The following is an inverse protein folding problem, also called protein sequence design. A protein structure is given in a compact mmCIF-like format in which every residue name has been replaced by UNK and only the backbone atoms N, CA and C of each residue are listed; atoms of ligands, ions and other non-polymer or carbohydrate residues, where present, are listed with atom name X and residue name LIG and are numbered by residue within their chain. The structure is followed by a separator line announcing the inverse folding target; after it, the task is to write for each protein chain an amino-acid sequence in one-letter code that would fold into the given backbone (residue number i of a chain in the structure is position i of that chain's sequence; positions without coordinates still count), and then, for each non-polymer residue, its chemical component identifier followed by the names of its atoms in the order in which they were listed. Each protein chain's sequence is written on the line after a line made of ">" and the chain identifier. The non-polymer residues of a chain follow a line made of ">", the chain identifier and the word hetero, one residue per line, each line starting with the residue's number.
data_IF_808925014197
#
_entry.id   IF_808925014197
#
_cell.length_a   1.000
_cell.length_b   1.000
_cell.length_c   1.000
_cell.angle_alpha   90.00
_cell.angle_beta   90.00
_cell.angle_gamma   90.00
#
_symmetry.space_group_name_H-M   'P 1'
#
loop_
_entity.id
_entity.type
_entity.pdbx_description
1 polymer ?
#
# COMPACT_ATOMS: atom_id res chain seq x y z
N UNK A 1 -25.26 -20.14 -1.12
CA UNK A 1 -24.05 -20.95 -0.30
C UNK A 1 -24.40 -21.93 0.38
N UNK A 2 -23.88 -23.14 -0.21
CA UNK A 2 -23.93 -24.61 0.03
C UNK A 2 -23.55 -24.47 1.57
N UNK A 3 -25.00 -25.23 2.27
CA UNK A 3 -24.76 -25.43 3.42
C UNK A 3 -24.05 -26.88 3.78
N UNK A 4 -23.22 -26.12 4.98
CA UNK A 4 -21.66 -27.14 5.19
C UNK A 4 -22.42 -28.53 5.76
N UNK A 5 -23.54 -28.32 6.16
CA UNK A 5 -24.42 -29.57 7.20
C UNK A 5 -24.87 -31.13 5.66
N UNK A 6 -25.73 -30.62 4.78
CA UNK A 6 -26.42 -31.07 3.99
C UNK A 6 -26.27 -30.93 2.38
N UNK A 7 -25.51 -30.07 2.17
CA UNK A 7 -25.01 -29.58 1.07
C UNK A 7 -26.16 -29.11 0.22
N UNK A 8 -26.99 -28.32 0.70
CA UNK A 8 -28.25 -27.69 -0.46
C UNK A 8 -27.69 -26.68 -0.49
N UNK A 9 -28.13 -25.58 -1.50
CA UNK A 9 -27.56 -24.46 -2.60
C UNK A 9 -28.13 -23.37 -1.66
N UNK A 10 -29.42 -23.33 -0.92
CA UNK A 10 -30.01 -22.36 -0.88
C UNK A 10 -29.96 -21.97 0.78
N UNK A 11 -29.77 -20.62 1.11
CA UNK A 11 -30.11 -20.46 2.23
C UNK A 11 -30.13 -18.88 2.48
N UNK A 12 -30.67 -18.98 3.77
CA UNK A 12 -31.71 -17.31 4.04
C UNK A 12 -30.23 -16.74 5.71
N UNK A 13 -30.46 -15.43 5.22
CA UNK A 13 -29.42 -14.41 5.86
C UNK A 13 -30.71 -14.21 7.56
N UNK A 14 -30.37 -14.77 8.02
CA UNK A 14 -31.17 -14.74 9.46
C UNK A 14 -30.31 -13.10 10.76
N UNK A 15 -28.99 -12.87 10.65
CA UNK A 15 -28.47 -11.49 11.59
C UNK A 15 -27.06 -11.10 10.76
N UNK A 16 -26.73 -10.27 10.45
CA UNK A 16 -25.64 -9.52 9.29
C UNK A 16 -25.05 -8.19 10.36
N UNK A 17 -24.17 -8.08 11.14
CA UNK A 17 -23.21 -7.64 11.73
C UNK A 17 -21.84 -7.16 11.05
N UNK A 18 -21.26 -5.39 11.10
CA UNK A 18 -19.93 -5.42 10.62
C UNK A 18 -19.02 -6.36 11.84
N UNK A 19 -17.94 -6.64 11.60
CA UNK A 19 -16.48 -7.01 12.19
C UNK A 19 -16.13 -5.59 13.36
N UNK A 20 -15.51 -6.21 14.27
CA UNK A 20 -14.99 -4.61 14.86
C UNK A 20 -13.99 -4.26 14.42
N UNK A 21 -13.71 -4.79 13.71
CA UNK A 21 -12.31 -4.06 12.46
C UNK A 21 -13.15 -2.95 11.57
N UNK A 22 -14.50 -3.29 11.32
CA UNK A 22 -15.22 -2.73 10.03
C UNK A 22 -14.73 -2.81 8.64
N UNK A 23 -13.72 -4.00 8.04
CA UNK A 23 -13.30 -4.97 6.84
C UNK A 23 -14.18 -5.42 6.58
N UNK A 24 -15.23 -6.66 7.50
CA UNK A 24 -15.69 -7.60 7.29
C UNK A 24 -17.06 -7.30 8.10
N UNK A 25 -18.46 -8.18 6.98
CA UNK A 25 -19.73 -8.47 7.56
C UNK A 25 -19.85 -10.04 7.60
N UNK A 26 -19.89 -9.98 9.31
CA UNK A 26 -20.28 -11.36 9.59
C UNK A 26 -21.61 -11.81 9.31
N UNK A 27 -22.00 -13.04 8.42
CA UNK A 27 -23.33 -13.10 8.33
C UNK A 27 -23.49 -14.30 8.95
N UNK A 28 -25.00 -14.16 9.74
CA UNK A 28 -25.53 -15.96 10.44
C UNK A 28 -26.73 -16.07 9.65
N UNK A 29 -26.73 -17.47 8.65
CA UNK A 29 -27.16 -17.97 7.60
C UNK A 29 -27.77 -18.88 8.12
N UNK A 30 -29.42 -19.79 7.73
CA UNK A 30 -29.82 -20.81 8.02
C UNK A 30 -30.34 -21.26 6.59
N UNK A 31 -30.05 -22.73 6.75
CA UNK A 31 -30.03 -23.81 5.52
C UNK A 31 -31.72 -23.71 5.55
N UNK A 32 -32.24 -23.35 3.96
CA UNK A 32 -33.75 -23.52 3.98
C UNK A 32 -34.06 -25.25 3.61
N UNK A 33 -32.87 -26.17 3.59
CA UNK A 33 -33.09 -27.75 3.47
C UNK A 33 -33.54 -28.13 4.90
N UNK A 34 -32.23 -27.78 5.46
CA UNK A 34 -31.81 -28.41 7.10
C UNK A 34 -31.71 -27.76 8.36
N UNK A 35 -32.38 -26.54 8.28
CA UNK A 35 -32.75 -25.38 9.37
C UNK A 35 -31.20 -25.23 9.65
N UNK A 36 -30.13 -26.12 9.67
CA UNK A 36 -29.22 -25.67 10.33
C UNK A 36 -28.39 -24.24 10.18
N UNK A 37 -28.05 -23.66 11.30
CA UNK A 37 -27.41 -22.52 11.04
C UNK A 37 -25.89 -22.72 10.87
N UNK A 38 -25.43 -21.62 9.98
CA UNK A 38 -23.81 -21.43 9.66
C UNK A 38 -23.98 -19.86 9.77
N UNK A 39 -22.13 -19.59 10.11
CA UNK A 39 -21.49 -18.21 10.04
C UNK A 39 -20.82 -18.31 8.88
N UNK A 40 -20.90 -16.96 7.96
CA UNK A 40 -19.78 -16.63 6.76
C UNK A 40 -19.36 -15.62 6.81
N UNK A 41 -18.66 -15.04 6.30
CA UNK A 41 -17.64 -13.61 6.33
C UNK A 41 -17.90 -13.16 4.83
N UNK A 42 -17.97 -12.34 4.55
CA UNK A 42 -18.13 -11.44 3.45
C UNK A 42 -16.92 -10.11 3.62
N UNK A 43 -16.28 -10.30 2.86
CA UNK A 43 -14.96 -9.57 3.09
C UNK A 43 -14.50 -9.10 1.09
N UNK A 44 -14.07 -7.44 1.35
CA UNK A 44 -13.67 -7.50 0.13
C UNK A 44 -12.90 -7.94 -0.19
N UNK A 45 -12.81 -8.23 -1.40
CA UNK A 45 -11.54 -9.03 -2.22
C UNK A 45 -10.39 -8.33 -2.72
N UNK A 46 -9.62 -8.20 -1.77
CA UNK A 46 -7.69 -7.41 -2.18
C UNK A 46 -7.06 -8.47 -2.90
N UNK A 47 -6.85 -7.82 -3.91
CA UNK A 47 -5.92 -8.30 -5.41
C UNK A 47 -4.61 -7.73 -5.01
N UNK A 48 -4.10 -8.83 -5.11
CA UNK A 48 -2.43 -8.67 -4.70
C UNK A 48 -2.16 -7.47 -5.68
N UNK A 49 -1.15 -6.36 -5.37
CA UNK A 49 -0.50 -5.40 -6.12
C UNK A 49 0.90 -6.21 -6.68
N UNK A 50 1.14 -6.02 -7.88
CA UNK A 50 2.62 -6.97 -8.80
C UNK A 50 3.37 -5.66 -8.95
N UNK A 51 4.39 -5.72 -9.10
CA UNK A 51 5.15 -4.34 -8.59
C UNK A 51 6.40 -5.07 -10.15
N UNK A 52 6.22 -4.80 -10.85
CA UNK A 52 7.66 -4.91 -12.09
C UNK A 52 8.88 -3.80 -11.76
N UNK A 53 9.68 -4.52 -11.71
CA UNK A 53 11.05 -4.15 -11.44
C UNK A 53 11.66 -3.68 -13.24
N UNK A 54 13.20 -2.76 -13.02
CA UNK A 54 13.71 -2.42 -14.10
C UNK A 54 14.14 -3.54 -14.74
N UNK A 55 14.39 -5.06 -14.34
CA UNK A 55 14.78 -5.99 -15.34
C UNK A 55 13.77 -7.04 -15.44
N UNK A 56 12.47 -6.64 -15.27
CA UNK A 56 11.21 -6.97 -15.88
C UNK A 56 10.55 -8.42 -14.93
N UNK A 57 11.59 -8.20 -13.88
CA UNK A 57 10.81 -9.27 -12.75
C UNK A 57 9.77 -8.80 -12.10
N UNK A 58 8.54 -9.61 -11.74
CA UNK A 58 7.55 -9.43 -11.17
C UNK A 58 7.93 -9.61 -9.52
N UNK A 59 7.45 -9.07 -8.92
CA UNK A 59 7.05 -9.36 -7.32
C UNK A 59 5.60 -8.65 -6.47
N UNK A 60 5.54 -9.34 -5.16
CA UNK A 60 4.36 -8.60 -4.97
C UNK A 60 4.09 -7.39 -3.97
N UNK A 61 3.78 -6.15 -4.35
CA UNK A 61 3.79 -5.22 -3.42
C UNK A 61 4.04 -5.80 -1.79
N UNK A 62 5.89 -5.10 -1.34
CA UNK A 62 5.87 -5.18 -0.13
C UNK A 62 5.64 -4.02 0.58
N UNK A 63 5.12 -3.75 1.45
CA UNK A 63 4.82 -2.66 2.70
C UNK A 63 6.20 -2.25 3.15
N UNK A 64 6.62 -3.23 3.65
CA UNK A 64 7.77 -3.26 4.62
C UNK A 64 8.81 -2.94 3.73
N UNK A 65 8.89 -3.31 2.34
CA UNK A 65 10.61 -2.84 1.96
C UNK A 65 10.30 -1.05 1.85
N UNK A 66 9.35 -0.70 1.75
CA UNK A 66 9.35 0.92 1.23
C UNK A 66 9.33 1.46 2.32
N UNK A 67 8.67 1.16 3.90
CA UNK A 67 8.87 1.79 5.08
C UNK A 67 10.58 1.34 5.12
N UNK A 68 10.93 0.19 5.28
CA UNK A 68 12.45 0.38 5.85
C UNK A 68 13.21 1.42 4.85
N UNK A 69 13.31 1.61 3.43
CA UNK A 69 13.68 2.76 3.11
C UNK A 69 13.57 3.72 3.37
N UNK A 70 12.16 4.30 3.80
CA UNK A 70 11.72 5.69 4.39
C UNK A 70 12.91 5.88 5.26
N UNK A 71 12.52 4.72 6.71
CA UNK A 71 13.39 4.77 7.41
C UNK A 71 14.59 5.05 7.86
N UNK A 72 15.61 4.46 6.75
CA UNK A 72 16.87 4.38 6.10
C UNK A 72 17.30 6.44 6.08
N UNK A 73 16.25 6.52 5.12
CA UNK A 73 16.40 7.77 4.75
C UNK A 73 15.97 8.62 5.83
N UNK A 74 15.48 8.61 6.31
CA UNK A 74 15.04 9.50 7.94
C UNK A 74 15.96 9.40 9.29
N UNK A 75 17.24 8.33 9.17
CA UNK A 75 18.40 8.09 10.05
C UNK A 75 18.49 9.05 10.53
N UNK A 76 18.62 9.10 11.83
CA UNK A 76 18.84 10.74 12.73
C UNK A 76 18.16 12.04 12.36
N UNK A 77 17.14 11.58 11.51
CA UNK A 77 16.33 12.83 11.10
C UNK A 77 15.27 12.93 12.49
N UNK A 78 14.53 13.82 12.78
CA UNK A 78 13.53 13.90 13.48
C UNK A 78 12.06 13.75 13.29
N UNK A 79 11.65 12.61 12.35
CA UNK A 79 10.76 12.41 11.87
C UNK A 79 10.29 10.87 12.70
N UNK A 80 8.72 11.59 13.25
CA UNK A 80 8.38 10.39 13.95
C UNK A 80 8.34 8.95 12.70
N UNK A 81 7.87 7.71 13.23
CA UNK A 81 7.72 6.61 12.65
C UNK A 81 6.44 6.60 12.10
N UNK A 82 5.47 6.96 12.88
CA UNK A 82 4.18 7.44 12.34
C UNK A 82 3.42 8.06 11.42
N UNK A 83 4.56 9.27 11.00
CA UNK A 83 4.34 9.74 10.06
C UNK A 83 4.76 9.16 8.34
N UNK A 84 5.94 8.31 8.45
CA UNK A 84 6.80 7.12 7.49
C UNK A 84 5.62 6.59 7.15
N UNK A 85 5.26 5.80 8.59
CA UNK A 85 3.72 4.41 8.03
C UNK A 85 2.64 5.41 7.37
N UNK A 86 2.34 6.86 7.97
CA UNK A 86 1.41 7.12 6.88
C UNK A 86 1.83 7.26 5.40
N UNK A 87 2.81 7.60 5.79
CA UNK A 87 3.10 7.68 3.94
C UNK A 87 3.54 6.64 2.92
N UNK A 88 3.46 5.59 3.95
CA UNK A 88 3.44 4.12 3.07
C UNK A 88 2.05 3.83 2.76
N UNK A 89 1.18 4.24 4.00
CA UNK A 89 -0.54 3.83 3.63
C UNK A 89 -1.05 4.53 2.33
N UNK A 90 -0.60 6.11 2.32
CA UNK A 90 -1.06 7.20 1.06
C UNK A 90 -0.24 6.88 -0.23
N UNK A 91 0.77 6.15 -0.15
CA UNK A 91 1.13 5.48 -1.52
C UNK A 91 0.72 4.18 -2.34
N UNK A 92 0.48 3.48 -0.77
CA UNK A 92 -0.21 1.92 -1.16
C UNK A 92 -2.05 2.21 -1.55
N UNK A 93 -2.17 3.28 -0.90
CA UNK A 93 -3.80 3.61 -1.42
C UNK A 93 -3.73 4.67 -2.76
N UNK A 94 -3.24 5.10 -3.03
CA UNK A 94 -3.12 5.17 -4.60
C UNK A 94 -2.51 4.53 -5.23
N UNK A 95 -1.79 3.24 -5.01
CA UNK A 95 -1.58 2.50 -6.11
C UNK A 95 -2.38 1.76 -6.22
N UNK A 96 -3.30 1.25 -4.88
CA UNK A 96 -4.23 0.33 -5.01
C UNK A 96 -5.83 1.41 -6.25
N UNK A 97 -5.79 2.39 -5.89
CA UNK A 97 -6.75 3.33 -6.77
C UNK A 97 -6.39 3.44 -8.04
N UNK A 98 -4.91 2.79 -8.59
CA UNK A 98 -4.54 2.98 -10.40
C UNK A 98 -6.15 2.13 -10.61
N UNK A 99 -6.57 2.15 -11.71
CA UNK A 99 -7.34 0.76 -12.10
C UNK A 99 -6.45 -0.42 -12.81
N UNK A 100 -4.59 -0.23 -12.61
CA UNK A 100 -3.78 -1.36 -12.73
C UNK A 100 -3.65 -2.13 -11.93
N UNK A 101 -3.04 -3.73 -12.15
CA UNK A 101 -2.86 -4.79 -11.06
C UNK A 101 -1.47 -4.84 -11.02
N UNK A 102 -0.76 -4.20 -12.21
CA UNK A 102 0.51 -4.11 -12.14
C UNK A 102 1.26 -2.29 -12.20
N UNK A 103 2.24 -2.08 -11.04
CA UNK A 103 2.81 -1.02 -11.05
C UNK A 103 4.40 -0.86 -11.16
N UNK A 104 5.28 -0.06 -11.97
CA UNK A 104 6.64 0.39 -12.18
C UNK A 104 7.07 0.29 -11.05
N UNK A 105 8.45 -0.49 -10.60
CA UNK A 105 9.36 0.22 -8.90
C UNK A 105 9.35 1.70 -9.15
N UNK A 106 9.76 2.27 -10.63
CA UNK A 106 9.97 2.91 -10.71
C UNK A 106 9.26 4.31 -10.19
N UNK A 107 7.74 4.16 -10.62
CA UNK A 107 6.28 5.03 -10.09
C UNK A 107 6.39 4.88 -8.81
N UNK A 108 6.52 3.51 -7.67
CA UNK A 108 6.61 3.93 -6.74
C UNK A 108 7.68 4.41 -5.51
N UNK A 109 8.98 4.82 -6.55
CA UNK A 109 9.96 5.48 -5.95
C UNK A 109 9.93 6.89 -6.06
N UNK A 110 9.08 7.36 -6.84
CA UNK A 110 8.96 8.75 -7.03
C UNK A 110 7.57 9.11 -6.36
N UNK A 111 6.31 7.97 -5.65
CA UNK A 111 5.60 8.29 -4.75
C UNK A 111 6.55 8.46 -3.44
N UNK A 112 7.31 7.41 -3.04
CA UNK A 112 8.12 7.80 -2.19
C UNK A 112 8.85 9.20 -1.65
N UNK A 113 9.71 9.28 -2.90
CA UNK A 113 10.31 10.31 -3.58
C UNK A 113 9.28 11.65 -2.92
N UNK A 114 8.27 12.13 -3.35
CA UNK A 114 6.97 12.69 -2.79
C UNK A 114 7.11 13.07 -2.27
N UNK A 115 6.84 12.02 -1.01
CA UNK A 115 6.00 12.01 0.03
C UNK A 115 8.04 12.71 1.25
N UNK A 116 8.56 12.28 1.14
CA UNK A 116 9.51 12.69 1.58
C UNK A 116 10.12 14.15 1.30
N UNK A 117 9.81 14.72 0.52
CA UNK A 117 9.76 15.93 0.26
C UNK A 117 9.27 17.09 0.87
N UNK A 118 7.79 16.75 0.92
CA UNK A 118 7.03 16.76 2.54
C UNK A 118 7.53 16.86 3.58
N UNK A 119 8.14 15.71 4.06
CA UNK A 119 8.30 15.47 5.57
C UNK A 119 9.97 16.00 5.91
N UNK A 120 11.18 16.14 4.77
CA UNK A 120 12.35 16.19 5.46
C UNK A 120 12.74 16.08 4.32
N UNK A 121 13.29 17.53 3.92
CA UNK A 121 14.27 17.66 2.50
C UNK A 121 15.78 16.69 2.49
N UNK A 122 15.98 16.57 3.73
CA UNK A 122 17.57 15.70 3.37
C UNK A 122 17.24 14.51 3.69
N UNK A 123 16.50 13.67 3.96
CA UNK A 123 15.87 12.31 4.14
C UNK A 123 15.32 12.32 2.14
N UNK A 124 14.52 13.21 2.00
CA UNK A 124 14.65 13.02 0.17
C UNK A 124 15.67 13.05 -0.79
N UNK A 125 16.90 13.91 -0.49
CA UNK A 125 18.00 13.93 -0.81
C UNK A 125 18.86 12.49 -0.92
N UNK A 126 18.42 12.10 0.11
CA UNK A 126 19.81 10.68 0.47
C UNK A 126 18.93 9.68 -0.01
N UNK A 127 17.03 9.68 -0.13
CA UNK A 127 17.03 8.42 -0.92
C UNK A 127 16.78 9.04 -2.54
N UNK A 128 16.87 10.07 -2.88
CA UNK A 128 16.67 10.18 -4.38
C UNK A 128 18.31 9.85 -4.90
N UNK A 129 19.03 9.97 -3.97
CA UNK A 129 20.52 9.67 -4.55
C UNK A 129 21.34 8.32 -4.83
N UNK A 130 19.97 7.16 -3.82
CA UNK A 130 20.20 6.04 -3.68
C UNK A 130 19.47 5.56 -4.90
N UNK A 131 18.45 5.80 -4.93
CA UNK A 131 17.14 5.23 -5.63
C UNK A 131 17.28 5.89 -7.36
N UNK A 132 17.64 7.24 -7.67
CA UNK A 132 18.29 7.71 -9.14
C UNK A 132 19.54 7.36 -9.11
N UNK A 133 20.11 6.73 -8.90
CA UNK A 133 21.79 6.68 -9.39
C UNK A 133 22.21 7.41 -9.97
N UNK A 134 22.50 8.54 -9.39
CA UNK A 134 23.12 9.70 -10.28
C UNK A 134 24.52 9.13 -11.13
N UNK A 135 24.47 9.74 -12.13
CA UNK A 135 25.59 8.81 -12.79
C UNK A 135 27.25 10.00 -12.65
N UNK A 136 27.06 11.16 -12.28
CA UNK A 136 27.76 12.44 -11.94
C UNK A 136 27.14 13.46 -10.85
N UNK A 137 28.44 13.95 -10.56
CA UNK A 137 28.08 15.37 -9.49
C UNK A 137 26.90 16.22 -10.09
N UNK A 138 27.55 16.55 -10.98
CA UNK A 138 26.55 17.46 -12.16
C UNK A 138 24.64 17.48 -11.75
N UNK A 139 24.78 16.39 -12.24
CA UNK A 139 23.72 15.46 -12.38
C UNK A 139 22.36 16.13 -10.91
N UNK A 140 23.77 15.55 -9.52
CA UNK A 140 22.87 15.46 -8.26
C UNK A 140 22.82 17.08 -8.25
N UNK A 141 23.82 17.83 -8.41
CA UNK A 141 23.43 19.35 -8.32
C UNK A 141 22.27 19.97 -9.03
N UNK A 142 22.31 19.25 -9.77
CA UNK A 142 21.10 19.68 -10.62
C UNK A 142 19.57 19.63 -10.16
N UNK A 143 19.52 18.36 -9.34
CA UNK A 143 18.60 18.10 -8.74
C UNK A 143 17.99 18.96 -7.30
N UNK A 144 19.21 18.96 -6.77
CA UNK A 144 19.27 20.60 -5.79
C UNK A 144 19.26 21.50 -5.79
N UNK A 145 19.32 22.07 -6.95
CA UNK A 145 19.44 23.02 -7.50
C UNK A 145 17.64 23.69 -7.89
N UNK A 146 17.21 22.29 -8.19
CA UNK A 146 15.25 22.36 -8.59
C UNK A 146 14.98 22.58 -7.07
N UNK A 147 15.12 21.48 -6.33
CA UNK A 147 14.43 21.65 -4.51
C UNK A 147 14.58 23.04 -4.37
N UNK A 148 16.14 23.56 -4.55
CA UNK A 148 16.48 25.30 -4.05
C UNK A 148 15.09 26.29 -4.73
N UNK A 149 15.03 25.86 -5.37
CA UNK A 149 14.02 27.19 -6.60
C UNK A 149 12.62 27.01 -5.80
N UNK A 150 12.47 26.11 -5.82
CA UNK A 150 11.04 25.84 -5.01
C UNK A 150 10.21 26.90 -4.12
N UNK A 151 11.49 26.70 -3.03
CA UNK A 151 10.93 27.69 -1.88
C UNK A 151 11.17 28.88 -1.91
N UNK A 152 11.69 29.93 -3.31
CA UNK A 152 11.64 30.91 -3.55
C UNK A 152 9.88 31.47 -4.02
N UNK A 153 9.11 30.74 -3.84
CA UNK A 153 7.86 30.89 -4.85
C UNK A 153 6.52 31.30 -3.85
#
# INVERSE_FOLDING_TARGET
>A
MKCPFCGYTESKVVDSRPTDEGNSIRRRRECLSCASRFTTYETVESLPIIVVKKDGSRETFDRSKILSGLVKACEKRQVPLSRLEKAVADIEQTISNSLTREVKSEYIGELAMNELKQIDEVAYVRFASVYRQFKDINTFMDELSKLLQKDKG
#
